data_IF_434755998337
#
_entry.id   IF_434755998337
#
_cell.length_a   1.000
_cell.length_b   1.000
_cell.length_c   1.000
_cell.angle_alpha   90.00
_cell.angle_beta   90.00
_cell.angle_gamma   90.00
#
_symmetry.space_group_name_H-M   'P 1'
#
loop_
_entity.id
_entity.type
_entity.pdbx_description
1 polymer ?
#
# COMPACT_ATOMS: atom_id res chain seq x y z
N UNK A 1 36.41 -24.91 -9.63
CA UNK A 1 37.25 -24.03 -10.83
C UNK A 1 36.25 -23.03 -11.78
N UNK A 2 36.88 -21.93 -11.53
CA UNK A 2 36.19 -20.31 -11.76
C UNK A 2 34.72 -20.92 -12.27
N UNK A 3 34.35 -19.53 -11.36
CA UNK A 3 34.19 -18.27 -11.48
C UNK A 3 33.14 -17.50 -12.78
N UNK A 4 32.19 -16.98 -12.15
CA UNK A 4 31.40 -15.86 -13.00
C UNK A 4 31.59 -14.21 -12.08
N UNK A 5 32.18 -13.67 -12.48
CA UNK A 5 32.67 -12.40 -11.62
C UNK A 5 31.34 -11.61 -11.66
N UNK A 6 31.74 -10.37 -10.56
CA UNK A 6 30.49 -9.47 -10.64
C UNK A 6 29.78 -8.80 -11.66
N UNK A 7 28.55 -8.15 -11.39
CA UNK A 7 28.05 -7.25 -12.04
C UNK A 7 27.44 -6.22 -10.69
N UNK A 8 28.08 -4.60 -10.83
CA UNK A 8 27.93 -3.96 -9.44
C UNK A 8 26.99 -3.17 -9.46
N UNK A 9 26.54 -2.49 -8.66
CA UNK A 9 25.69 -1.54 -8.12
C UNK A 9 23.95 -2.06 -7.04
N UNK A 10 23.96 -2.21 -6.31
CA UNK A 10 23.03 -2.04 -4.98
C UNK A 10 22.17 -0.46 -5.64
N UNK A 11 21.18 -0.86 -6.19
CA UNK A 11 19.83 0.29 -5.69
C UNK A 11 19.22 -0.82 -4.99
N UNK A 12 18.69 -0.68 -3.87
CA UNK A 12 18.15 -1.60 -3.04
C UNK A 12 16.68 -0.88 -3.57
N UNK A 13 16.12 -2.48 -4.55
CA UNK A 13 14.92 -2.38 -4.57
C UNK A 13 13.93 -2.33 -3.57
N UNK A 14 13.26 -1.52 -3.08
CA UNK A 14 12.50 -1.23 -2.29
C UNK A 14 11.45 -2.01 -3.01
N UNK A 15 10.61 -3.11 -2.49
CA UNK A 15 9.90 -4.09 -3.46
C UNK A 15 8.24 -2.71 -3.23
N UNK A 16 8.46 -1.93 -4.30
CA UNK A 16 6.71 -1.78 -3.84
C UNK A 16 5.86 -2.38 -3.64
N UNK A 17 5.13 -1.84 -2.25
CA UNK A 17 4.29 -2.86 -1.72
C UNK A 17 3.42 -1.99 -2.27
N UNK A 18 2.62 -3.39 -3.07
CA UNK A 18 1.24 -2.83 -3.43
C UNK A 18 0.07 -2.98 -2.38
N UNK A 19 -0.05 -1.94 -2.19
CA UNK A 19 -1.22 -1.83 -1.15
C UNK A 19 -2.92 -1.67 -1.58
N UNK A 20 -3.77 -2.80 -1.35
CA UNK A 20 -4.74 -2.52 -1.56
C UNK A 20 -5.70 -2.36 -0.39
N UNK A 21 -6.80 -1.77 -0.18
CA UNK A 21 -7.32 -1.75 0.73
C UNK A 21 -9.03 -1.88 0.85
N UNK A 22 -9.14 -3.07 1.56
CA UNK A 22 -10.76 -3.71 1.59
C UNK A 22 -11.83 -2.92 1.67
N UNK A 23 -13.05 -3.22 1.38
CA UNK A 23 -13.97 -2.53 1.20
C UNK A 23 -14.46 -1.67 2.53
N UNK A 24 -14.28 -2.81 3.81
CA UNK A 24 -14.51 -2.38 5.11
C UNK A 24 -13.54 -1.37 5.45
N UNK A 25 -12.52 -0.77 5.21
CA UNK A 25 -11.31 -0.11 5.73
C UNK A 25 -12.67 1.31 4.96
N UNK A 26 -12.11 1.53 4.22
CA UNK A 26 -13.05 2.47 2.94
C UNK A 26 -14.51 2.99 3.42
N UNK A 27 -15.18 2.26 4.22
CA UNK A 27 -16.69 2.32 4.55
C UNK A 27 -16.25 3.44 5.80
N UNK A 28 -14.95 3.62 6.58
CA UNK A 28 -14.84 3.83 8.15
C UNK A 28 -14.54 5.21 7.52
N UNK A 29 -14.59 5.66 5.94
CA UNK A 29 -14.68 7.04 5.67
C UNK A 29 -15.74 7.58 5.76
N UNK A 30 -16.57 7.22 5.66
CA UNK A 30 -18.22 7.95 5.75
C UNK A 30 -18.73 7.66 6.79
N UNK A 31 -18.17 6.02 7.50
CA UNK A 31 -19.48 5.87 8.44
C UNK A 31 -18.89 6.58 9.93
N UNK A 32 -19.63 7.42 10.48
CA UNK A 32 -18.63 7.52 11.50
C UNK A 32 -19.71 6.44 12.72
N UNK A 33 -18.12 6.66 13.99
CA UNK A 33 -18.82 5.43 14.98
C UNK A 33 -17.71 4.03 15.04
N UNK A 34 -17.08 3.91 14.04
CA UNK A 34 -17.02 2.48 13.95
C UNK A 34 -15.62 2.13 14.54
N UNK A 35 -15.45 1.35 14.70
CA UNK A 35 -14.01 0.79 15.24
C UNK A 35 -12.91 0.77 14.23
N UNK A 36 -11.70 1.90 14.91
CA UNK A 36 -10.70 1.84 13.77
C UNK A 36 -10.84 3.45 12.86
N UNK A 37 -12.36 3.84 13.40
CA UNK A 37 -12.41 5.25 12.40
C UNK A 37 -11.03 6.04 12.10
N UNK A 38 -10.24 6.03 13.48
CA UNK A 38 -9.43 7.10 13.44
C UNK A 38 -8.11 6.68 12.49
N UNK A 39 -8.01 5.28 12.72
CA UNK A 39 -6.87 4.49 11.83
C UNK A 39 -7.19 4.59 10.14
N UNK A 40 -8.49 4.71 10.06
CA UNK A 40 -9.51 4.80 8.35
C UNK A 40 -8.84 5.85 8.08
N UNK A 41 -9.25 6.70 8.67
CA UNK A 41 -9.05 8.44 8.81
C UNK A 41 -7.54 8.88 8.34
N UNK A 42 -6.95 8.35 9.45
CA UNK A 42 -5.36 8.76 8.81
C UNK A 42 -4.84 8.02 7.62
N UNK A 43 -5.08 7.02 7.47
CA UNK A 43 -5.00 6.22 6.10
C UNK A 43 -5.50 6.69 4.96
N UNK A 44 -6.61 7.46 4.95
CA UNK A 44 -7.14 8.20 3.76
C UNK A 44 -6.15 9.51 3.36
N UNK A 45 -5.82 10.47 4.73
CA UNK A 45 -4.96 11.46 4.66
C UNK A 45 -3.55 10.89 4.15
N UNK A 46 -2.79 9.88 4.35
CA UNK A 46 -1.70 9.67 3.64
C UNK A 46 -2.24 9.47 2.10
N UNK A 47 -3.16 8.46 2.00
CA UNK A 47 -3.72 8.21 0.40
C UNK A 47 -3.74 10.00 0.05
N UNK A 48 -4.25 10.69 0.30
CA UNK A 48 -4.85 11.87 -0.12
C UNK A 48 -3.60 13.17 -0.27
N UNK A 49 -2.32 12.80 1.03
CA UNK A 49 -1.08 13.33 0.62
C UNK A 49 -0.35 12.84 -0.19
N UNK A 50 -0.24 11.99 -1.27
CA UNK A 50 0.44 11.17 -2.08
C UNK A 50 1.79 10.41 -0.91
N UNK A 51 0.67 10.18 -0.14
CA UNK A 51 2.14 9.15 0.91
C UNK A 51 2.21 7.87 0.78
N UNK A 52 1.11 7.20 0.41
CA UNK A 52 1.13 5.69 -0.30
C UNK A 52 0.22 5.98 -1.25
N UNK A 53 0.48 4.69 -2.04
CA UNK A 53 -0.14 4.50 -3.49
C UNK A 53 -1.28 3.38 -3.01
N UNK A 54 -2.55 3.23 -4.00
CA UNK A 54 -3.30 2.24 -3.30
C UNK A 54 -4.16 1.96 -4.68
N UNK A 55 -4.06 0.63 -4.41
CA UNK A 55 -4.88 -0.07 -5.77
C UNK A 55 -6.16 -0.65 -5.63
N UNK A 56 -6.78 -0.64 -6.59
CA UNK A 56 -8.41 -1.25 -6.85
C UNK A 56 -8.06 -3.22 -6.75
N UNK A 57 -8.48 -3.92 -6.00
CA UNK A 57 -8.51 -5.17 -6.49
C UNK A 57 -9.82 -5.74 -7.24
N UNK A 58 -8.41 -6.51 -8.51
CA UNK A 58 -9.54 -6.88 -9.54
C UNK A 58 -10.50 -8.10 -8.86
N UNK A 59 -12.00 -8.06 -8.91
CA UNK A 59 -13.30 -8.68 -8.63
C UNK A 59 -12.82 -9.57 -10.09
N UNK A 60 -12.97 -10.81 -9.65
CA UNK A 60 -13.27 -12.23 -10.14
C UNK A 60 -14.53 -11.92 -10.42
N UNK A 61 -15.28 -12.45 -11.56
CA UNK A 61 -16.59 -12.07 -11.70
C UNK A 61 -17.03 -13.67 -12.46
#
# INVERSE_FOLDING_TARGET
MKSCHGLEKIDSVESERNVVLDANVIAKWILPGEPWEDQALKLREKLVNGEIEVHEPVLLV
#
